data_IF_148439395149
#
_entry.id   IF_148439395149
#
_cell.length_a   1.000
_cell.length_b   1.000
_cell.length_c   1.000
_cell.angle_alpha   90.00
_cell.angle_beta   90.00
_cell.angle_gamma   90.00
#
_symmetry.space_group_name_H-M   'P 1'
#
loop_
_entity.id
_entity.type
_entity.pdbx_description
1 polymer ?
#
# COMPACT_ATOMS: atom_id res chain seq x y z
N UNK A 1 -6.67 -15.74 -2.69
CA UNK A 1 -5.97 -14.51 -2.19
C UNK A 1 -6.15 -13.92 -0.68
N UNK A 2 -4.71 -13.64 -0.49
CA UNK A 2 -4.79 -13.97 1.03
C UNK A 2 -5.29 -12.18 1.72
N UNK A 3 -6.09 -12.01 2.62
CA UNK A 3 -6.75 -10.85 3.23
C UNK A 3 -6.50 -9.92 3.13
N UNK A 4 -4.90 -9.76 3.81
CA UNK A 4 -4.07 -9.00 3.47
C UNK A 4 -3.66 -8.05 1.88
N UNK A 5 -3.57 -8.82 0.47
CA UNK A 5 -3.73 -8.51 -0.55
C UNK A 5 -4.67 -7.30 -0.81
N UNK A 6 -6.10 -8.26 -0.58
CA UNK A 6 -7.66 -7.12 -0.90
C UNK A 6 -7.37 -5.83 0.37
N UNK A 7 -7.07 -6.50 1.58
CA UNK A 7 -7.22 -4.94 2.14
C UNK A 7 -6.31 -4.19 1.35
N UNK A 8 -4.97 -4.13 1.27
CA UNK A 8 -4.06 -3.25 0.42
C UNK A 8 -4.76 -2.84 -1.22
N UNK A 9 -5.42 -3.59 -1.50
CA UNK A 9 -6.03 -3.29 -3.00
C UNK A 9 -6.80 -2.44 -2.45
N UNK A 10 -7.65 -2.50 -1.58
CA UNK A 10 -9.18 -1.49 -1.24
C UNK A 10 -8.43 -0.23 -0.98
N UNK A 11 -7.50 -0.31 -0.06
CA UNK A 11 -6.51 1.20 -0.41
C UNK A 11 -6.12 1.93 -1.15
N UNK A 12 -5.48 1.00 -1.81
CA UNK A 12 -5.11 1.68 -2.87
C UNK A 12 -5.95 2.34 -4.08
N UNK A 13 -6.87 1.42 -4.15
CA UNK A 13 -8.75 1.71 -5.07
C UNK A 13 -8.99 2.91 -4.34
N UNK A 14 -9.38 3.32 -3.22
CA UNK A 14 -9.65 4.25 -2.65
C UNK A 14 -9.17 5.16 -2.30
N UNK A 15 -7.88 5.42 -2.57
CA UNK A 15 -6.82 6.60 -2.14
C UNK A 15 -6.36 7.38 -3.77
N UNK A 16 -6.02 6.11 -4.67
CA UNK A 16 -5.64 6.30 -6.18
C UNK A 16 -6.68 6.17 -7.08
N UNK A 17 -8.16 6.38 -6.28
CA UNK A 17 -9.11 6.40 -7.43
C UNK A 17 -9.27 4.82 -8.64
N UNK A 18 -8.22 4.22 -8.50
CA UNK A 18 -8.00 3.34 -9.86
C UNK A 18 -8.79 1.83 -9.41
N UNK A 19 -9.35 1.44 -10.33
CA UNK A 19 -10.14 -0.31 -10.55
C UNK A 19 -9.24 -1.21 -10.05
N UNK A 20 -10.21 -1.73 -9.02
CA UNK A 20 -9.06 -3.09 -8.22
C UNK A 20 -8.97 -4.10 -9.58
N UNK A 21 -9.59 -4.11 -10.55
CA UNK A 21 -8.75 -4.94 -11.84
C UNK A 21 -7.39 -4.53 -12.27
N UNK A 22 -7.50 -3.34 -12.48
CA UNK A 22 -5.61 -2.79 -12.52
C UNK A 22 -4.58 -3.23 -11.66
N UNK A 23 -5.24 -3.77 -9.83
CA UNK A 23 -3.89 -3.30 -9.33
C UNK A 23 -3.79 -4.55 -8.78
N UNK A 24 -2.20 -5.03 -9.27
CA UNK A 24 -1.57 -6.19 -9.05
C UNK A 24 -0.29 -5.91 -8.35
N UNK A 25 0.25 -7.49 -7.74
CA UNK A 25 1.39 -7.10 -7.03
C UNK A 25 2.60 -6.30 -7.32
N UNK A 26 2.81 -6.39 -8.71
CA UNK A 26 3.98 -5.51 -9.74
C UNK A 26 3.29 -4.01 -10.22
N UNK A 27 2.16 -3.66 -9.38
CA UNK A 27 1.59 -2.33 -9.59
C UNK A 27 2.89 -1.38 -8.49
N UNK A 28 3.45 -0.47 -9.24
CA UNK A 28 4.15 0.69 -8.63
C UNK A 28 3.98 2.16 -8.45
N UNK A 29 3.91 3.03 -7.84
CA UNK A 29 3.61 4.72 -7.55
C UNK A 29 5.02 4.96 -9.16
N UNK A 30 5.71 4.34 -9.81
CA UNK A 30 5.95 4.74 -11.38
C UNK A 30 5.14 4.31 -12.27
N UNK A 31 3.85 3.55 -11.99
CA UNK A 31 3.23 2.79 -13.04
C UNK A 31 1.67 4.03 -13.13
N UNK A 32 1.51 4.40 -11.83
CA UNK A 32 0.52 5.38 -11.66
C UNK A 32 0.61 7.00 -11.49
N UNK A 33 0.46 7.62 -12.42
CA UNK A 33 0.17 8.83 -12.20
C UNK A 33 -0.08 9.59 -11.50
N UNK A 34 -1.49 9.50 -10.50
CA UNK A 34 -2.25 9.41 -9.72
C UNK A 34 -1.51 8.93 -8.07
N UNK A 35 -0.12 8.33 -8.12
CA UNK A 35 0.26 7.87 -6.97
C UNK A 35 1.37 8.44 -6.51
N UNK A 36 1.31 10.40 -6.21
CA UNK A 36 1.85 11.08 -6.12
C UNK A 36 2.72 10.70 -4.70
N UNK A 37 3.55 11.93 -4.11
CA UNK A 37 3.93 11.73 -2.90
C UNK A 37 3.03 12.11 -1.59
N UNK A 38 1.47 12.63 -2.07
CA UNK A 38 0.57 12.71 -1.36
C UNK A 38 -0.03 11.86 -0.80
N UNK A 39 -0.25 11.34 -2.25
CA UNK A 39 -1.31 9.75 -2.24
C UNK A 39 -0.29 8.97 -1.38
N UNK A 40 0.83 8.72 -1.73
CA UNK A 40 1.91 7.16 -0.78
C UNK A 40 1.65 7.71 0.39
N UNK A 41 1.74 9.11 1.49
CA UNK A 41 1.59 9.37 2.77
C UNK A 41 0.33 8.92 3.14
N UNK A 42 -1.14 8.98 2.36
CA UNK A 42 -2.30 8.48 2.54
C UNK A 42 -2.21 7.10 2.57
N UNK A 43 -2.14 6.81 1.53
CA UNK A 43 -1.48 4.95 1.44
C UNK A 43 -1.27 4.29 2.99
N UNK A 44 0.38 5.26 3.16
CA UNK A 44 0.64 4.58 4.65
C UNK A 44 0.07 4.63 5.57
N UNK A 45 -0.76 6.01 6.26
CA UNK A 45 -1.58 6.08 6.60
C UNK A 45 -2.68 5.52 6.98
N UNK A 46 -3.45 5.34 5.95
CA UNK A 46 -4.42 4.20 6.18
C UNK A 46 -4.32 2.56 6.18
N UNK A 47 -3.10 2.23 5.57
CA UNK A 47 -2.34 1.27 6.39
C UNK A 47 -2.10 0.39 7.94
N UNK A 48 -1.75 2.18 8.04
CA UNK A 48 -1.44 2.02 9.99
C UNK A 48 -2.53 2.17 10.18
N UNK A 49 -3.65 2.67 9.99
CA UNK A 49 -4.78 2.81 10.58
C UNK A 49 -5.75 0.87 10.66
N UNK A 50 -5.62 0.76 9.34
CA UNK A 50 -6.32 -0.33 8.98
C UNK A 50 -5.75 -1.66 10.02
N UNK A 51 -4.59 -1.80 10.06
CA UNK A 51 -3.70 -2.81 10.25
C UNK A 51 -3.03 -2.52 11.96
N UNK A 52 -3.59 -1.53 12.39
CA UNK A 52 -3.15 -0.82 13.66
C UNK A 52 -1.93 -1.13 13.92
N UNK A 53 -0.65 -0.99 13.04
CA UNK A 53 0.66 -0.84 13.23
C UNK A 53 0.79 0.92 13.24
N UNK A 54 2.41 0.68 13.44
CA UNK A 54 3.23 2.06 12.71
C UNK A 54 4.25 1.91 12.67
N UNK A 55 4.15 2.31 11.21
CA UNK A 55 5.35 2.26 10.38
C UNK A 55 6.24 3.22 10.67
N UNK A 56 7.61 3.14 10.73
CA UNK A 56 8.96 3.92 10.37
C UNK A 56 8.93 4.69 9.40
N UNK A 57 9.62 6.17 9.72
CA UNK A 57 9.69 6.64 8.55
C UNK A 57 10.98 6.17 7.41
N UNK A 58 12.05 5.37 7.54
CA UNK A 58 12.54 4.49 6.59
C UNK A 58 11.65 3.74 6.12
N UNK A 59 10.85 2.91 6.87
CA UNK A 59 10.03 1.71 5.89
C UNK A 59 8.83 2.58 4.54
N UNK A 60 8.83 3.98 4.71
CA UNK A 60 8.13 5.08 4.44
C UNK A 60 8.38 4.91 2.40
N UNK A 61 9.25 5.52 2.16
CA UNK A 61 9.73 5.44 0.92
C UNK A 61 10.57 4.00 0.26
N UNK A 62 10.20 2.86 0.75
CA UNK A 62 10.52 1.63 0.53
C UNK A 62 8.90 1.22 -0.13
N UNK A 63 8.10 1.72 0.50
CA UNK A 63 6.36 0.88 0.23
C UNK A 63 6.06 1.77 -1.16
N UNK A 64 7.07 1.93 -2.56
CA UNK A 64 6.76 2.30 -3.72
C UNK A 64 5.95 1.33 -4.59
N UNK A 65 5.72 0.65 -3.85
CA UNK A 65 5.04 -0.96 -4.64
C UNK A 65 4.16 -1.70 -4.15
N UNK A 66 2.97 -2.44 -4.06
CA UNK A 66 1.92 -3.29 -3.83
C UNK A 66 2.74 -4.59 -3.11
N UNK A 67 4.38 -5.06 -4.25
CA UNK A 67 5.42 -5.96 -3.43
C UNK A 67 5.70 -5.18 -2.78
N UNK A 68 6.29 -4.31 -1.98
CA UNK A 68 7.29 -3.84 -0.72
C UNK A 68 6.38 -3.84 -0.25
N UNK A 69 5.14 -2.98 -0.15
CA UNK A 69 4.09 -2.66 0.70
C UNK A 69 3.94 -4.15 1.39
N UNK A 70 3.86 -5.26 0.84
CA UNK A 70 3.10 -6.58 1.29
C UNK A 70 4.12 -6.81 1.94
N UNK A 71 5.74 -6.63 1.84
CA UNK A 71 7.05 -7.11 2.28
C UNK A 71 7.15 -6.07 3.57
N UNK A 72 7.03 -5.11 3.83
CA UNK A 72 7.38 -4.42 4.63
C UNK A 72 6.56 -4.88 5.64
N UNK A 73 5.07 -4.97 5.33
CA UNK A 73 4.15 -5.48 6.00
C UNK A 73 4.48 -6.52 6.85
N UNK A 74 4.98 -8.06 6.22
CA UNK A 74 5.42 -9.00 6.49
C UNK A 74 6.68 -8.92 7.98
N UNK A 75 7.17 -7.90 8.50
CA UNK A 75 8.10 -7.58 9.23
C UNK A 75 7.07 -7.21 10.31
N UNK A 76 5.87 -6.85 10.36
CA UNK A 76 5.05 -6.64 11.60
C UNK A 76 4.21 -7.56 11.60
N UNK A 77 4.18 -8.48 11.32
CA UNK A 77 3.71 -9.84 11.63
C UNK A 77 2.21 -9.43 11.69
N UNK A 78 1.55 -8.68 10.59
CA UNK A 78 0.24 -8.42 10.65
C UNK A 78 -0.39 -10.05 9.35
N UNK A 79 -1.44 -10.45 10.01
CA UNK A 79 -2.18 -11.07 9.64
C UNK A 79 -3.33 -11.04 8.55
#
# INVERSE_FOLDING_TARGET
>A
MSELKNKIYDIINKTLLIEKDKINDSLSMNDVEEWDSMAHLIIVSEIEQTFEIILEDDDIPEMTSVANILTTLGKYEVG
#
